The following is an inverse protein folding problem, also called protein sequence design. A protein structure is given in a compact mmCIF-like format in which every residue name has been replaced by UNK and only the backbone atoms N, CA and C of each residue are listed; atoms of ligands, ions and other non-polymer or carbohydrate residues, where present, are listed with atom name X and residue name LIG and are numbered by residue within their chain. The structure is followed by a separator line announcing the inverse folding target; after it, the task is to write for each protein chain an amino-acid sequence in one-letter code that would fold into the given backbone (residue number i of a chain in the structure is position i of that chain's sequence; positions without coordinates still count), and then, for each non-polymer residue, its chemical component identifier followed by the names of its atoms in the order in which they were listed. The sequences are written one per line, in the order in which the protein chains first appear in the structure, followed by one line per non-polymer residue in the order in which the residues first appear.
data_IF_768341622463
#
_entry.id   IF_768341622463
#
_cell.length_a   1.000
_cell.length_b   1.000
_cell.length_c   1.000
_cell.angle_alpha   90.00
_cell.angle_beta   90.00
_cell.angle_gamma   90.00
#
_symmetry.space_group_name_H-M   'P 1'
#
loop_
_entity.id
_entity.type
_entity.pdbx_description
1 polymer ?
#
# COMPACT_ATOMS: atom_id res chain seq x y z
N UNK A 1 29.65 7.75 -11.23
CA UNK A 1 28.25 7.68 -9.80
C UNK A 1 28.68 6.24 -9.40
N UNK A 2 27.59 6.13 -8.46
CA UNK A 2 28.15 4.60 -7.68
C UNK A 2 26.69 4.12 -7.65
N UNK A 3 25.78 3.24 -8.32
CA UNK A 3 24.20 3.16 -7.45
C UNK A 3 24.16 1.58 -7.09
N UNK A 4 23.65 1.97 -5.70
CA UNK A 4 23.43 1.08 -5.00
C UNK A 4 21.95 0.33 -5.14
N UNK A 5 21.17 -0.66 -5.88
CA UNK A 5 20.05 -1.25 -5.44
C UNK A 5 19.69 -1.78 -4.19
N UNK A 6 18.75 -0.95 -3.77
CA UNK A 6 18.57 -1.43 -2.38
C UNK A 6 17.42 -2.74 -2.61
N UNK A 7 17.39 -3.89 -2.40
CA UNK A 7 16.72 -4.94 -1.38
C UNK A 7 15.93 -4.55 -0.48
N UNK A 8 14.66 -4.90 -0.10
CA UNK A 8 13.87 -6.20 -1.71
C UNK A 8 13.09 -4.99 -2.58
N UNK A 9 12.67 -5.11 -4.13
CA UNK A 9 12.71 -3.97 -4.90
C UNK A 9 11.60 -4.52 -6.07
N UNK A 10 11.00 -4.01 -6.70
CA UNK A 10 10.18 -3.99 -7.70
C UNK A 10 8.40 -4.37 -6.70
N UNK A 11 7.69 -5.61 -7.37
CA UNK A 11 6.53 -5.99 -6.84
C UNK A 11 6.56 -7.13 -5.53
N UNK A 12 6.57 -6.37 -4.56
CA UNK A 12 6.28 -7.34 -2.98
C UNK A 12 4.93 -8.75 -3.79
N UNK A 13 5.02 -9.56 -2.63
CA UNK A 13 4.35 -11.19 -3.58
C UNK A 13 3.08 -10.87 -3.42
N UNK A 14 2.64 -9.88 -2.46
CA UNK A 14 0.97 -9.54 -2.65
C UNK A 14 0.77 -9.02 -3.76
N UNK A 15 1.25 -8.11 -4.28
CA UNK A 15 1.13 -7.52 -6.23
C UNK A 15 1.60 -8.35 -7.08
N UNK A 16 2.67 -8.84 -7.21
CA UNK A 16 2.85 -10.08 -8.05
C UNK A 16 1.38 -10.56 -8.24
N UNK A 17 0.56 -11.51 -7.14
CA UNK A 17 -0.12 -12.90 -6.84
C UNK A 17 -1.35 -12.04 -7.68
N UNK A 18 -1.93 -10.49 -7.54
CA UNK A 18 -2.68 -9.76 -7.57
C UNK A 18 -2.46 -9.63 -9.13
N UNK A 19 -1.38 -9.13 -9.67
CA UNK A 19 -1.46 -9.30 -11.24
C UNK A 19 -1.59 -9.71 -12.26
N UNK A 20 -0.82 -11.34 -11.26
CA UNK A 20 -0.59 -12.26 -11.93
C UNK A 20 -2.63 -13.04 -12.49
N UNK A 21 -3.24 -12.82 -10.71
CA UNK A 21 -4.54 -13.57 -11.00
C UNK A 21 -5.48 -12.45 -11.90
N UNK A 22 -5.44 -11.30 -11.92
CA UNK A 22 -6.20 -10.78 -12.68
C UNK A 22 -5.62 -10.64 -14.41
N UNK A 23 -4.39 -10.67 -14.98
CA UNK A 23 -4.14 -11.02 -16.08
C UNK A 23 -4.60 -12.21 -16.44
N UNK A 24 -4.37 -13.26 -16.04
CA UNK A 24 -5.07 -14.42 -15.97
C UNK A 24 -6.43 -14.54 -16.50
N UNK A 25 -7.13 -14.02 -15.73
CA UNK A 25 -8.75 -13.84 -15.72
C UNK A 25 -9.14 -13.39 -17.42
N UNK A 26 -8.50 -12.33 -17.45
CA UNK A 26 -8.50 -11.36 -18.95
C UNK A 26 -8.17 -12.35 -20.06
N UNK A 27 -6.79 -13.26 -19.56
CA UNK A 27 -6.29 -14.46 -20.78
C UNK A 27 -7.68 -15.57 -20.93
N UNK A 28 -8.14 -15.55 -19.76
CA UNK A 28 -9.43 -17.24 -19.46
C UNK A 28 -10.55 -16.10 -19.90
N UNK A 29 -11.00 -15.20 -20.03
CA UNK A 29 -12.42 -14.49 -20.02
C UNK A 29 -12.09 -13.23 -21.24
N UNK A 30 -11.49 -13.73 -22.84
CA UNK A 30 -11.15 -12.32 -23.43
C UNK A 30 -12.22 -11.89 -23.98
N UNK A 31 -13.65 -12.39 -23.58
CA UNK A 31 -14.70 -11.57 -23.84
C UNK A 31 -15.58 -10.88 -23.50
N UNK A 32 -15.28 -10.88 -21.87
CA UNK A 32 -16.18 -10.41 -20.95
C UNK A 32 -15.37 -9.49 -20.27
N UNK A 33 -16.61 -8.15 -20.13
CA UNK A 33 -16.31 -7.04 -19.19
C UNK A 33 -15.00 -7.01 -18.44
N UNK A 34 -15.00 -6.52 -17.57
CA UNK A 34 -13.71 -6.75 -16.39
C UNK A 34 -13.55 -5.90 -15.95
N UNK A 35 -13.88 -5.56 -14.59
CA UNK A 35 -14.01 -3.70 -13.92
C UNK A 35 -12.83 -4.13 -12.99
N UNK A 36 -11.28 -3.28 -12.52
CA UNK A 36 -11.25 -3.23 -11.24
C UNK A 36 -11.68 -1.90 -10.26
N UNK A 37 -12.26 -2.80 -9.14
CA UNK A 37 -13.32 -1.66 -8.31
C UNK A 37 -11.79 -1.22 -7.25
N UNK A 38 -11.45 0.13 -7.91
CA UNK A 38 -10.38 0.81 -7.08
C UNK A 38 -9.12 0.43 -8.03
N UNK A 39 -8.09 1.22 -8.24
CA UNK A 39 -6.77 0.52 -8.32
C UNK A 39 -6.57 -0.84 -7.59
N UNK A 40 -5.57 -1.49 -8.71
CA UNK A 40 -4.72 -2.85 -7.89
C UNK A 40 -3.96 -2.60 -7.01
N UNK A 41 -3.43 -1.81 -7.07
CA UNK A 41 -2.30 -0.71 -5.64
C UNK A 41 -2.17 0.65 -6.84
N UNK A 42 -2.02 1.49 -5.48
CA UNK A 42 -1.81 2.73 -6.12
C UNK A 42 -0.34 2.69 -6.47
N UNK A 43 -0.60 2.77 -7.86
CA UNK A 43 0.62 2.89 -8.81
C UNK A 43 0.10 2.96 -10.25
N UNK A 44 0.40 4.15 -10.75
CA UNK A 44 -0.98 4.45 -12.02
C UNK A 44 0.51 3.95 -13.11
N UNK A 45 1.83 3.95 -13.52
CA UNK A 45 2.44 3.56 -14.56
C UNK A 45 2.17 1.59 -14.59
N UNK A 46 1.89 0.86 -12.93
CA UNK A 46 1.97 -0.23 -13.43
C UNK A 46 0.28 -0.44 -13.84
N UNK A 47 -0.81 0.70 -13.81
CA UNK A 47 -2.11 0.22 -13.91
C UNK A 47 -2.52 0.45 -15.06
N UNK A 48 -1.62 1.07 -16.03
CA UNK A 48 -1.73 1.31 -17.42
C UNK A 48 -1.71 0.21 -18.03
N UNK A 49 -0.49 -1.29 -17.54
CA UNK A 49 -0.79 -2.44 -18.39
C UNK A 49 -2.21 -3.45 -18.08
N UNK A 50 -2.87 -3.00 -17.05
CA UNK A 50 -4.68 -3.30 -16.73
C UNK A 50 -5.39 -2.65 -18.41
N UNK A 51 -5.02 -1.32 -18.67
CA UNK A 51 -5.82 -0.83 -19.79
C UNK A 51 -5.27 -1.16 -20.96
N UNK A 52 -4.21 -1.35 -21.18
CA UNK A 52 -3.84 -2.01 -22.07
C UNK A 52 -4.61 -3.75 -22.59
N UNK A 53 -4.64 -4.58 -21.34
CA UNK A 53 -5.23 -5.51 -21.10
C UNK A 53 -6.99 -5.37 -21.23
N UNK A 54 -7.34 -4.03 -21.76
CA UNK A 54 -8.81 -3.82 -21.52
C UNK A 54 -9.75 -4.37 -20.33
N UNK A 55 -8.78 -3.95 -18.84
CA UNK A 55 -9.90 -4.53 -17.33
C UNK A 55 -9.84 -2.61 -17.56
N UNK A 56 -11.23 -2.63 -17.00
CA UNK A 56 -11.75 -1.30 -16.63
C UNK A 56 -11.16 -0.87 -15.63
N UNK A 57 -10.39 0.25 -14.77
CA UNK A 57 -9.92 0.49 -13.89
C UNK A 57 -10.92 1.80 -13.46
N UNK A 58 -11.69 1.56 -12.29
CA UNK A 58 -12.55 2.68 -11.21
C UNK A 58 -11.42 2.91 -10.30
N UNK A 59 -11.55 4.51 -10.61
CA UNK A 59 -10.58 5.21 -9.40
C UNK A 59 -11.35 5.41 -7.92
N UNK A 60 -10.79 5.05 -7.02
CA UNK A 60 -11.59 5.70 -5.88
C UNK A 60 -11.37 6.95 -5.46
N UNK A 61 -10.68 8.04 -6.14
CA UNK A 61 -10.40 9.45 -5.93
C UNK A 61 -11.13 10.15 -6.95
N UNK A 62 -11.87 9.14 -7.97
CA UNK A 62 -13.21 9.97 -9.07
C UNK A 62 -14.59 9.47 -8.49
N UNK A 63 -14.51 8.70 -8.41
CA UNK A 63 -16.26 8.30 -7.76
C UNK A 63 -16.38 7.30 -6.63
N UNK A 64 -17.41 7.56 -5.94
CA UNK A 64 -17.51 6.37 -4.84
C UNK A 64 -17.78 4.78 -5.21
N UNK A 65 -16.65 3.95 -4.42
CA UNK A 65 -16.76 2.43 -5.26
C UNK A 65 -17.94 1.64 -5.24
N UNK A 66 -18.80 2.01 -3.91
CA UNK A 66 -20.00 0.90 -3.65
C UNK A 66 -21.40 1.88 -5.11
N UNK A 67 -20.98 2.94 -4.99
CA UNK A 67 -22.02 3.44 -6.43
C UNK A 67 -21.45 2.84 -7.70
N UNK A 68 -20.04 2.84 -7.37
CA UNK A 68 -19.56 2.59 -9.34
C UNK A 68 -19.69 0.33 -9.00
N UNK A 69 -19.85 -0.04 -8.04
CA UNK A 69 -20.01 -1.23 -8.33
C UNK A 69 -21.82 -1.59 -8.46
N UNK A 70 -22.80 -1.04 -7.87
CA UNK A 70 -23.64 -0.98 -8.53
C UNK A 70 -23.93 -0.65 -9.68
N UNK A 71 -23.38 0.00 -10.56
CA UNK A 71 -23.39 0.28 -11.72
C UNK A 71 -22.83 -0.57 -12.93
N UNK A 72 -21.44 -1.18 -12.69
CA UNK A 72 -21.32 -2.40 -13.27
C UNK A 72 -21.95 -3.57 -13.91
N UNK A 73 -22.22 -3.52 -15.46
CA UNK A 73 -23.38 -3.84 -16.20
C UNK A 73 -23.38 -6.13 -15.76
N UNK A 74 -24.36 -6.28 -15.26
CA UNK A 74 -24.51 -8.04 -14.96
C UNK A 74 -23.81 -8.62 -15.36
N UNK A 75 -23.05 -9.67 -15.14
CA UNK A 75 -22.25 -10.74 -16.42
C UNK A 75 -20.94 -10.74 -16.45
N UNK A 76 -20.47 -9.15 -15.67
CA UNK A 76 -19.27 -8.99 -16.04
C UNK A 76 -18.78 -9.58 -14.60
N UNK A 77 -17.45 -9.22 -14.91
CA UNK A 77 -16.27 -9.49 -13.54
C UNK A 77 -16.31 -8.21 -12.96
N UNK A 78 -15.93 -8.24 -11.51
CA UNK A 78 -15.39 -7.18 -10.65
C UNK A 78 -14.25 -8.12 -10.00
N UNK A 79 -12.89 -6.78 -10.13
CA UNK A 79 -12.04 -7.24 -9.26
C UNK A 79 -11.95 -6.25 -7.97
N UNK A 80 -11.85 -7.33 -7.17
CA UNK A 80 -11.27 -6.45 -5.79
C UNK A 80 -9.69 -6.18 -5.60
N UNK A 81 -9.75 -5.10 -4.87
CA UNK A 81 -7.77 -4.86 -5.47
C UNK A 81 -7.21 -5.75 -3.91
N UNK A 82 -5.88 -5.40 -4.25
CA UNK A 82 -4.94 -5.62 -3.21
C UNK A 82 -5.04 -5.36 -1.85
N UNK A 83 -5.54 -4.05 -1.91
CA UNK A 83 -5.85 -3.34 -0.60
C UNK A 83 -7.32 -3.85 0.46
N UNK A 84 -7.97 -4.65 0.05
CA UNK A 84 -8.98 -5.50 0.68
C UNK A 84 -10.53 -4.82 0.09
N UNK A 85 -11.64 -5.17 0.81
CA UNK A 85 -12.55 -4.22 0.81
C UNK A 85 -13.55 -4.46 1.44
N UNK A 86 -15.14 -4.04 2.03
CA UNK A 86 -15.97 -4.18 2.86
C UNK A 86 -16.57 -5.77 2.35
N UNK A 87 -16.99 -6.56 3.29
CA UNK A 87 -17.38 -7.89 2.94
C UNK A 87 -19.15 -7.45 2.15
N UNK A 88 -19.67 -6.87 2.67
CA UNK A 88 -20.54 -6.19 2.19
C UNK A 88 -20.81 -6.05 0.41
N UNK A 89 -20.33 -5.87 0.01
CA UNK A 89 -19.68 -5.47 -1.50
C UNK A 89 -19.75 -7.03 -2.01
N UNK A 90 -19.74 -8.15 -1.78
CA UNK A 90 -19.86 -9.61 -2.09
C UNK A 90 -20.86 -9.83 -2.43
N UNK A 91 -22.06 -9.39 -1.10
CA UNK A 91 -23.18 -9.94 -1.86
C UNK A 91 -23.79 -8.84 -2.57
N UNK A 92 -23.60 -7.59 -2.39
CA UNK A 92 -24.04 -6.42 -3.86
C UNK A 92 -23.76 -7.10 -5.20
N UNK A 93 -22.57 -7.41 -5.10
CA UNK A 93 -22.16 -8.26 -6.56
C UNK A 93 -22.37 -9.54 -6.93
N UNK A 94 -22.81 -9.96 -6.06
CA UNK A 94 -23.74 -11.46 -6.20
C UNK A 94 -25.45 -11.10 -6.61
N UNK A 95 -25.83 -10.10 -5.97
CA UNK A 95 -27.20 -9.03 -6.38
C UNK A 95 -27.27 -8.80 -8.38
N UNK A 96 -26.26 -8.51 -8.06
CA UNK A 96 -25.98 -7.78 -9.87
C UNK A 96 -25.34 -9.09 -10.05
N UNK A 97 -25.47 -10.57 -10.17
CA UNK A 97 -24.64 -11.22 -10.82
C UNK A 97 -23.22 -11.33 -11.28
N UNK A 98 -22.82 -10.29 -10.87
CA UNK A 98 -21.41 -10.26 -11.16
C UNK A 98 -20.54 -11.57 -10.42
N UNK A 99 -19.56 -11.59 -11.15
CA UNK A 99 -18.61 -12.41 -11.20
C UNK A 99 -17.29 -11.77 -10.00
N UNK A 100 -16.97 -12.43 -9.02
CA UNK A 100 -15.85 -12.08 -8.15
C UNK A 100 -14.46 -12.41 -8.45
N UNK A 101 -13.20 -11.38 -8.81
CA UNK A 101 -12.03 -12.10 -8.89
C UNK A 101 -11.48 -11.13 -7.53
N UNK A 102 -11.36 -11.54 -6.44
CA UNK A 102 -11.03 -11.43 -4.87
C UNK A 102 -9.33 -11.28 -4.89
N UNK A 103 -8.67 -10.08 -5.05
CA UNK A 103 -7.10 -9.92 -5.61
C UNK A 103 -6.71 -9.26 -3.95
N UNK A 104 -7.34 -9.36 -3.09
CA UNK A 104 -6.95 -8.73 -1.32
C UNK A 104 -5.54 -9.39 -1.12
N UNK A 105 -4.80 -9.32 -0.71
CA UNK A 105 -3.26 -9.46 -0.27
C UNK A 105 -3.58 -9.98 0.72
N UNK A 106 -2.63 -11.38 1.11
CA UNK A 106 -3.00 -12.44 2.16
C UNK A 106 -2.70 -11.67 3.15
N UNK A 107 -1.31 -10.68 3.54
CA UNK A 107 -1.42 -9.73 4.27
C UNK A 107 -2.37 -9.26 5.35
N UNK A 108 -3.53 -8.58 4.12
CA UNK A 108 -4.29 -7.42 4.61
C UNK A 108 -5.59 -8.55 4.93
N UNK A 109 -5.61 -9.48 4.73
CA UNK A 109 -6.41 -11.01 5.01
C UNK A 109 -6.66 -11.35 6.31
N UNK A 110 -5.26 -11.53 6.48
CA UNK A 110 -4.60 -12.24 8.09
C UNK A 110 -5.17 -10.81 9.04
N UNK A 111 -4.91 -9.58 8.51
CA UNK A 111 -5.32 -8.52 9.46
C UNK A 111 -6.31 -8.73 10.37
N UNK A 112 -7.83 -8.02 8.88
CA UNK A 112 -9.02 -8.46 9.02
C UNK A 112 -9.42 -9.77 9.68
N UNK A 113 -9.33 -11.18 9.28
CA UNK A 113 -9.20 -12.19 10.14
C UNK A 113 -8.98 -11.74 11.85
N UNK A 114 -7.79 -11.46 12.10
CA UNK A 114 -7.14 -11.42 13.15
C UNK A 114 -8.36 -10.07 13.85
N UNK A 115 -9.14 -9.21 13.65
CA UNK A 115 -10.09 -8.48 13.65
C UNK A 115 -11.24 -8.74 13.95
N UNK A 116 -11.52 -9.70 13.25
CA UNK A 116 -13.10 -10.63 13.40
C UNK A 116 -12.92 -11.31 14.55
N UNK A 117 -11.74 -12.25 14.77
CA UNK A 117 -11.69 -12.86 16.37
C UNK A 117 -11.43 -12.06 17.11
N UNK A 118 -11.33 -10.93 17.34
CA UNK A 118 -11.34 -9.95 18.68
C UNK A 118 -13.21 -10.00 18.86
N UNK A 119 -13.17 -10.70 20.05
CA UNK A 119 -14.91 -10.01 20.66
C UNK A 119 -15.06 -8.74 21.27
N UNK A 120 -13.79 -7.57 21.81
CA UNK A 120 -14.25 -6.51 22.73
C UNK A 120 -13.20 -5.53 21.58
N UNK A 121 -13.56 -4.71 21.95
CA UNK A 121 -12.79 -3.37 21.60
C UNK A 121 -11.21 -3.37 21.39
N UNK A 122 -10.91 -2.99 20.39
CA UNK A 122 -9.21 -2.98 20.08
C UNK A 122 -8.49 -1.84 19.31
N UNK A 123 -7.79 -1.27 19.22
CA UNK A 123 -7.03 -0.44 18.48
C UNK A 123 -7.24 -0.74 17.15
N UNK A 124 -7.23 0.02 15.61
CA UNK A 124 -6.38 -0.48 14.69
C UNK A 124 -5.51 1.21 13.80
N UNK A 125 -4.29 1.00 13.85
CA UNK A 125 -3.57 2.19 13.33
C UNK A 125 -3.31 1.87 12.04
N UNK A 126 -3.83 3.21 11.51
CA UNK A 126 -3.89 3.37 9.90
C UNK A 126 -4.13 4.99 9.36
N UNK A 127 -3.98 5.16 8.20
CA UNK A 127 -3.94 6.07 7.43
C UNK A 127 -5.56 6.44 7.03
N UNK A 128 -6.56 7.30 7.83
CA UNK A 128 -7.76 8.03 7.21
C UNK A 128 -7.76 7.71 5.70
N UNK A 129 -8.79 7.42 5.47
CA UNK A 129 -9.10 7.54 3.76
C UNK A 129 -8.55 6.40 3.10
N UNK A 130 -7.70 5.63 3.58
CA UNK A 130 -6.54 4.48 2.57
C UNK A 130 -7.95 3.14 2.73
N UNK A 131 -7.94 2.69 1.44
CA UNK A 131 -8.36 1.63 1.21
C UNK A 131 -8.68 0.33 2.20
N UNK A 132 -7.22 0.23 2.67
CA UNK A 132 -7.13 -0.90 3.37
C UNK A 132 -7.47 -0.52 4.66
N UNK A 133 -7.58 0.87 5.39
CA UNK A 133 -8.07 0.94 6.31
C UNK A 133 -9.78 1.08 6.42
N UNK A 134 -10.17 1.56 5.32
CA UNK A 134 -11.50 1.46 5.84
C UNK A 134 -11.76 0.53 5.11
N UNK A 135 -11.84 -0.60 4.15
CA UNK A 135 -12.24 -2.11 4.38
C UNK A 135 -11.60 -2.89 6.10
N UNK A 136 -10.79 -2.45 5.85
CA UNK A 136 -10.41 -3.27 7.67
C UNK A 136 -11.81 -2.65 8.64
N UNK A 137 -12.16 -1.22 8.70
CA UNK A 137 -13.03 -0.65 9.85
C UNK A 137 -14.03 -1.35 9.53
N UNK A 138 -14.77 -1.10 7.93
CA UNK A 138 -16.06 -2.00 7.64
C UNK A 138 -16.31 -3.36 8.10
N UNK A 139 -15.27 -4.23 8.18
CA UNK A 139 -15.22 -5.56 8.25
C UNK A 139 -15.24 -5.53 9.96
N UNK A 140 -14.58 -4.69 10.20
CA UNK A 140 -14.54 -4.82 12.25
C UNK A 140 -15.08 -3.71 12.88
N UNK A 141 -16.13 -3.89 13.21
CA UNK A 141 -17.29 -3.12 14.29
C UNK A 141 -17.05 -2.76 15.60
N UNK A 142 -15.92 -3.46 16.10
CA UNK A 142 -15.41 -3.36 17.41
C UNK A 142 -13.82 -2.62 17.52
N UNK A 143 -13.24 -2.06 16.39
CA UNK A 143 -11.90 -1.47 16.14
C UNK A 143 -12.50 0.22 16.02
N UNK A 144 -11.52 0.39 17.01
CA UNK A 144 -11.06 2.17 17.63
C UNK A 144 -10.10 2.40 16.44
N UNK A 145 -10.18 2.85 15.42
CA UNK A 145 -9.57 3.76 14.62
C UNK A 145 -8.81 4.69 15.33
N UNK A 146 -7.00 4.76 14.69
CA UNK A 146 -6.51 6.10 15.31
C UNK A 146 -5.50 6.51 13.71
N UNK A 147 -6.01 7.25 12.85
CA UNK A 147 -5.11 8.38 12.17
C UNK A 147 -3.61 8.43 12.88
N UNK A 148 -2.46 7.75 12.01
CA UNK A 148 -1.34 7.60 12.61
C UNK A 148 -0.75 8.89 11.86
N UNK A 149 -1.27 9.53 11.22
CA UNK A 149 -1.41 10.97 10.64
C UNK A 149 -1.47 12.37 11.91
N UNK A 150 -3.02 12.19 12.29
CA UNK A 150 -3.21 13.26 12.72
C UNK A 150 -3.95 12.67 14.15
N UNK A 151 -2.90 11.36 14.98
CA UNK A 151 -3.69 11.17 15.98
C UNK A 151 -4.85 11.87 16.68
N UNK A 152 -6.34 11.50 16.54
CA UNK A 152 -7.18 11.73 17.46
C UNK A 152 -8.28 10.73 18.15
N UNK A 153 -8.06 10.78 19.45
CA UNK A 153 -9.55 9.61 20.13
C UNK A 153 -10.71 10.50 20.35
N UNK A 154 -11.51 9.81 19.70
CA UNK A 154 -13.05 10.02 19.40
C UNK A 154 -13.38 9.64 21.14
N UNK A 155 -14.38 10.16 22.23
CA UNK A 155 -14.54 9.87 23.17
C UNK A 155 -15.44 8.26 23.65
N UNK A 156 -14.92 7.31 23.79
CA UNK A 156 -15.18 5.85 23.95
C UNK A 156 -14.62 5.96 25.28
N UNK A 157 -15.69 4.59 25.98
CA UNK A 157 -15.42 4.41 27.39
C UNK A 157 -14.16 3.37 27.09
N UNK A 158 -13.17 3.84 28.05
CA UNK A 158 -11.52 3.27 27.83
C UNK A 158 -11.87 2.89 29.00
N UNK A 159 -11.21 1.51 29.54
CA UNK A 159 -11.28 1.44 30.64
C UNK A 159 -9.65 1.48 31.14
N UNK A 160 -9.00 1.98 31.94
CA UNK A 160 -7.83 1.98 32.31
C UNK A 160 -7.07 0.84 32.59
N UNK A 161 -7.30 -0.26 33.44
CA UNK A 161 -6.98 -1.25 33.65
C UNK A 161 -6.36 -2.66 32.84
N UNK A 162 -7.04 -1.96 31.57
CA UNK A 162 -7.01 -3.03 30.50
C UNK A 162 -6.04 -2.96 29.33
N UNK A 163 -5.31 -3.74 28.58
CA UNK A 163 -4.19 -4.15 28.09
C UNK A 163 -5.08 -4.05 26.55
N UNK A 164 -5.42 -3.03 25.60
CA UNK A 164 -5.98 -3.42 24.42
C UNK A 164 -5.13 -3.52 23.32
N UNK A 165 -5.76 -4.81 22.55
CA UNK A 165 -4.88 -5.45 21.41
C UNK A 165 -4.92 -3.84 20.26
N UNK A 166 -3.64 -4.40 19.41
CA UNK A 166 -3.57 -3.09 18.72
C UNK A 166 -3.15 -4.41 17.29
N UNK A 167 -3.92 -3.54 15.64
CA UNK A 167 -3.37 -4.09 14.75
C UNK A 167 -3.18 -2.64 13.65
N UNK A 168 -2.29 -2.91 13.38
CA UNK A 168 -1.67 -1.57 11.71
C UNK A 168 -2.02 -2.44 10.51
N UNK A 169 -2.32 -1.01 9.95
CA UNK A 169 -2.64 -1.17 8.22
C UNK A 169 -1.05 -1.72 7.96
N UNK A 170 -0.85 -2.46 6.82
CA UNK A 170 0.19 -3.28 6.27
C UNK A 170 1.53 -2.28 5.70
N UNK A 171 0.93 -0.94 5.67
CA UNK A 171 1.91 -0.17 4.81
C UNK A 171 2.24 0.96 5.74
N UNK A 172 2.24 1.29 6.82
CA UNK A 172 2.66 2.50 7.79
C UNK A 172 3.93 2.37 8.49
N UNK A 173 4.70 2.87 8.85
CA UNK A 173 5.78 2.92 9.41
C UNK A 173 6.46 2.40 10.92
N UNK A 174 7.34 1.94 10.95
CA UNK A 174 7.76 2.05 12.84
C UNK A 174 7.44 3.17 13.77
N UNK A 175 7.68 3.87 12.79
CA UNK A 175 7.54 5.35 13.78
C UNK A 175 6.17 6.03 13.85
N UNK A 176 5.71 5.67 12.86
CA UNK A 176 4.00 6.10 12.89
C UNK A 176 3.65 4.72 14.21
N UNK A 177 4.10 3.30 13.96
CA UNK A 177 3.51 2.66 15.04
C UNK A 177 3.42 3.16 16.20
N UNK A 178 4.73 3.56 16.79
CA UNK A 178 5.45 4.35 17.56
C UNK A 178 4.97 5.39 18.32
N UNK A 179 4.45 6.38 17.47
CA UNK A 179 3.50 7.53 17.53
C UNK A 179 2.34 7.59 18.25
N UNK A 180 1.56 6.52 17.46
CA UNK A 180 0.07 5.89 17.77
C UNK A 180 0.05 5.08 19.50
N UNK A 181 1.25 4.79 19.71
CA UNK A 181 1.03 3.57 21.15
C UNK A 181 1.30 5.01 21.86
N UNK A 182 2.32 6.12 21.78
CA UNK A 182 2.76 6.95 22.52
C UNK A 182 1.39 8.39 22.79
N UNK A 183 1.41 7.98 21.52
CA UNK A 183 -0.30 8.95 21.62
C UNK A 183 -0.97 8.32 22.64
N UNK A 184 -1.32 7.47 23.12
CA UNK A 184 -2.74 6.53 23.52
C UNK A 184 -1.60 6.28 25.12
N UNK A 185 -0.45 6.30 25.27
CA UNK A 185 0.11 5.89 26.45
C UNK A 185 -0.26 7.54 27.46
N UNK A 186 0.26 8.01 26.54
CA UNK A 186 -0.38 9.59 27.48
C UNK A 186 -1.63 9.67 27.86
N UNK A 187 -2.74 8.96 27.24
CA UNK A 187 -3.82 8.97 27.80
C UNK A 187 -4.14 7.64 29.00
N UNK A 188 -2.82 7.05 29.72
CA UNK A 188 -3.56 5.85 30.01
C UNK A 188 -3.65 4.68 29.64
N UNK A 189 -4.06 4.15 28.24
CA UNK A 189 -4.38 3.16 27.90
C UNK A 189 -2.85 2.59 26.92
N UNK A 190 -3.14 1.17 27.97
CA UNK A 190 -1.37 0.61 27.75
C UNK A 190 -2.33 -0.50 25.83
N UNK A 191 -1.37 -0.79 25.42
CA UNK A 191 -1.74 -1.13 23.76
C UNK A 191 -0.82 -2.44 23.73
N UNK A 192 -0.93 -4.02 23.56
CA UNK A 192 -0.57 -4.82 22.89
C UNK A 192 -0.54 -4.80 21.43
N UNK A 193 0.39 -4.83 20.74
CA UNK A 193 0.25 -5.01 18.89
C UNK A 193 0.32 -6.45 18.82
N UNK A 194 -0.44 -7.14 18.32
CA UNK A 194 -0.51 -8.50 17.94
C UNK A 194 -0.55 -8.34 16.11
N UNK A 195 -0.67 -7.56 15.26
CA UNK A 195 -0.13 -7.51 14.55
C UNK A 195 0.30 -5.94 13.91
N UNK A 196 1.85 -5.99 13.67
CA UNK A 196 2.80 -4.86 12.95
C UNK A 196 2.36 -4.31 11.56
N UNK A 197 3.23 -4.38 10.41
CA UNK A 197 3.35 -3.67 9.06
C UNK A 197 3.64 -5.03 8.10
N UNK A 198 3.52 -5.36 7.26
CA UNK A 198 3.70 -6.10 6.42
C UNK A 198 5.69 -6.42 6.26
N UNK A 199 5.70 -7.55 6.37
CA UNK A 199 7.43 -7.91 6.36
C UNK A 199 7.83 -6.84 5.03
N UNK A 200 7.25 -7.27 3.92
CA UNK A 200 8.11 -6.54 2.99
C UNK A 200 7.60 -4.97 3.15
N UNK A 201 6.98 -4.55 3.74
CA UNK A 201 7.35 -3.05 3.95
C UNK A 201 8.26 -2.56 5.07
N UNK A 202 8.08 -3.58 6.15
CA UNK A 202 9.66 -3.54 7.06
C UNK A 202 11.01 -3.57 6.98
N UNK A 203 11.26 -4.35 5.37
CA UNK A 203 12.01 -4.72 4.82
C UNK A 203 12.91 -3.57 3.92
N UNK A 204 11.87 -2.74 3.37
CA UNK A 204 12.02 -2.02 2.92
C UNK A 204 12.61 -0.64 3.53
N UNK A 205 11.84 -0.55 4.56
CA UNK A 205 11.95 1.09 5.01
C UNK A 205 13.72 0.70 5.81
N UNK A 206 13.57 -0.27 6.52
CA UNK A 206 14.84 -1.20 6.94
C UNK A 206 16.34 -0.93 6.11
N UNK A 207 16.04 -1.04 4.96
CA UNK A 207 17.10 -1.15 3.97
C UNK A 207 17.34 0.41 3.63
N UNK A 208 16.70 1.59 3.76
CA UNK A 208 16.84 2.59 3.82
C UNK A 208 17.19 3.20 5.19
N UNK A 209 17.16 2.15 6.12
CA UNK A 209 17.87 2.89 8.10
C UNK A 209 19.02 2.39 7.59
N UNK A 210 18.99 1.47 7.18
CA UNK A 210 20.64 0.77 7.16
C UNK A 210 21.92 1.22 6.01
N UNK A 211 20.88 2.50 5.08
CA UNK A 211 21.63 2.51 4.27
C UNK A 211 23.34 3.50 5.45
N UNK A 212 24.48 3.02 4.56
CA UNK A 212 25.83 3.74 5.02
C UNK A 212 25.77 5.32 4.80
N UNK A 213 26.83 6.07 5.81
CA UNK A 213 26.55 7.52 5.44
C UNK A 213 27.33 8.00 4.28
N UNK A 214 27.94 6.83 3.45
CA UNK A 214 28.65 7.39 1.82
C UNK A 214 27.52 7.48 0.75
N UNK A 215 26.02 6.95 1.10
CA UNK A 215 25.24 7.34 0.32
C UNK A 215 24.73 8.70 0.39
N UNK A 216 24.45 9.64 -0.62
CA UNK A 216 24.25 11.38 -0.25
C UNK A 216 22.94 11.11 -1.08
N UNK A 217 22.00 10.33 -1.66
CA UNK A 217 20.91 10.25 -2.41
C UNK A 217 20.22 9.24 -2.00
N UNK A 218 19.19 9.22 -2.23
CA UNK A 218 17.93 7.88 -2.21
C UNK A 218 17.06 8.67 -3.40
N UNK A 219 16.99 7.89 -4.48
CA UNK A 219 15.99 7.64 -5.93
C UNK A 219 15.12 6.56 -5.02
N UNK A 220 13.66 7.33 -4.71
CA UNK A 220 12.77 5.86 -4.74
C UNK A 220 11.98 6.15 -6.23
N UNK A 221 11.54 4.95 -6.56
CA UNK A 221 10.62 5.04 -7.64
C UNK A 221 9.40 4.35 -7.25
N UNK A 222 8.33 4.94 -7.55
CA UNK A 222 6.58 4.85 -7.14
C UNK A 222 6.21 6.00 -6.89
N UNK A 223 4.61 5.58 -6.78
CA UNK A 223 3.90 6.92 -7.10
C UNK A 223 3.52 7.64 -5.57
N UNK A 224 3.42 8.84 -5.84
CA UNK A 224 3.04 9.25 -4.92
C UNK A 224 1.64 9.27 -3.74
N UNK A 225 1.20 8.34 -4.70
CA UNK A 225 -0.53 7.69 -4.17
C UNK A 225 -0.26 6.66 -3.56
N UNK A 226 1.68 5.93 -3.76
CA UNK A 226 1.44 4.89 -3.10
C UNK A 226 1.92 5.24 -1.48
N UNK A 227 1.25 4.84 -0.43
CA UNK A 227 1.85 5.16 1.44
C UNK A 227 3.28 4.51 1.51
N UNK A 228 3.23 3.05 0.84
CA UNK A 228 4.43 2.55 1.07
C UNK A 228 5.74 3.46 0.06
N UNK A 229 5.73 4.08 -0.79
CA UNK A 229 6.33 4.49 -1.87
C UNK A 229 6.61 6.03 -1.05
N UNK A 230 5.97 6.90 -0.38
CA UNK A 230 5.89 7.89 0.34
C UNK A 230 6.74 7.84 1.56
N UNK A 231 6.50 6.53 2.22
CA UNK A 231 7.00 6.22 3.84
C UNK A 231 8.60 6.34 2.97
N UNK A 232 9.02 5.22 2.22
CA UNK A 232 10.05 5.82 1.89
C UNK A 232 11.04 6.74 1.76
N UNK A 233 10.43 7.79 0.85
CA UNK A 233 10.62 8.73 0.54
C UNK A 233 11.41 9.69 2.25
N UNK A 234 10.19 9.53 3.07
CA UNK A 234 9.86 10.35 4.39
C UNK A 234 11.29 10.10 5.32
N UNK A 235 11.36 8.47 4.76
CA UNK A 235 12.90 7.81 5.91
C UNK A 235 13.77 8.33 5.08
N UNK A 236 14.22 8.36 4.16
CA UNK A 236 15.82 8.89 3.77
C UNK A 236 15.87 10.51 3.65
N UNK A 237 14.33 11.73 3.61
CA UNK A 237 14.41 12.64 4.06
C UNK A 237 15.16 13.32 5.61
N UNK A 238 14.52 12.22 6.73
CA UNK A 238 14.64 12.26 7.61
C UNK A 238 15.92 11.99 7.91
N UNK A 239 17.06 10.85 7.35
CA UNK A 239 18.44 10.35 7.14
C UNK A 239 19.26 11.43 6.91
N UNK A 240 18.40 12.75 6.35
CA UNK A 240 19.17 13.97 5.76
C UNK A 240 19.78 13.75 4.41
N UNK A 241 19.48 12.92 3.49
CA UNK A 241 19.74 12.43 2.05
C UNK A 241 19.03 13.59 1.29
N UNK A 242 19.75 13.39 0.06
CA UNK A 242 19.16 14.20 -0.89
C UNK A 242 17.97 13.30 -1.45
N UNK A 243 16.54 13.31 -1.60
CA UNK A 243 15.76 12.36 -1.62
C UNK A 243 14.86 12.71 -3.06
N UNK A 244 14.51 12.24 -4.17
CA UNK A 244 13.65 11.52 -5.27
C UNK A 244 12.78 10.70 -4.93
N UNK A 245 11.24 11.26 -5.22
CA UNK A 245 10.45 10.17 -5.51
C UNK A 245 9.44 10.49 -6.92
N UNK A 246 9.63 9.42 -7.49
CA UNK A 246 9.59 9.47 -9.39
C UNK A 246 9.36 7.98 -9.73
N UNK A 247 8.06 8.14 -10.61
CA UNK A 247 6.93 7.26 -10.93
C UNK A 247 8.16 6.55 -12.28
N UNK A 248 8.83 6.98 -13.00
CA UNK A 248 9.30 6.20 -13.92
C UNK A 248 10.53 6.93 -14.88
N UNK A 249 11.05 6.28 -15.64
CA UNK A 249 12.65 7.17 -16.31
C UNK A 249 12.71 8.48 -16.72
N UNK A 250 11.13 8.68 -16.99
CA UNK A 250 11.31 10.06 -17.63
C UNK A 250 10.67 10.93 -16.83
N UNK A 251 10.42 11.03 -15.58
CA UNK A 251 10.79 11.83 -14.47
C UNK A 251 12.37 11.65 -13.76
N UNK A 252 12.91 10.55 -13.86
CA UNK A 252 13.98 10.45 -13.46
C UNK A 252 15.25 10.80 -14.43
N UNK A 253 14.84 11.45 -15.68
CA UNK A 253 15.87 11.93 -16.51
C UNK A 253 15.61 13.63 -16.55
N UNK A 254 14.43 13.81 -15.45
CA UNK A 254 14.37 15.57 -15.19
C UNK A 254 15.46 15.90 -13.95
N UNK A 255 15.95 14.62 -13.35
CA UNK A 255 16.81 15.09 -12.41
C UNK A 255 18.37 15.39 -12.60
N UNK A 256 18.81 16.40 -11.99
CA UNK A 256 20.63 16.90 -11.99
C UNK A 256 21.29 15.87 -11.12
N UNK A 257 22.38 15.21 -10.91
CA UNK A 257 22.97 14.60 -10.26
C UNK A 257 24.28 15.19 -10.56
N UNK A 258 24.80 15.27 -9.39
CA UNK A 258 26.65 15.64 -9.58
C UNK A 258 27.58 15.01 -9.63
N UNK A 259 28.74 14.98 -10.31
CA UNK A 259 29.39 14.42 -10.62
C UNK A 259 30.25 13.64 -9.14
N UNK A 260 30.61 12.23 -8.82
CA UNK A 260 30.67 11.83 -8.05
C UNK A 260 29.78 11.35 -6.66
N UNK A 261 28.50 11.64 -7.06
CA UNK A 261 27.36 11.49 -6.40
C UNK A 261 27.11 10.03 -5.89
N UNK A 262 26.85 9.60 -4.95
CA UNK A 262 26.56 8.21 -4.57
C UNK A 262 24.95 8.03 -4.08
N UNK A 263 24.36 6.80 -5.24
CA UNK A 263 22.95 7.16 -5.19
C UNK A 263 22.47 5.45 -4.98
N UNK A 264 21.76 5.55 -4.12
CA UNK A 264 20.88 4.41 -3.07
C UNK A 264 19.48 4.40 -4.49
N UNK A 265 19.34 3.36 -5.00
CA UNK A 265 17.96 2.86 -6.26
C UNK A 265 16.98 2.20 -5.05
N UNK A 266 16.14 2.20 -4.25
CA UNK A 266 15.02 2.08 -3.50
C UNK A 266 13.59 2.27 -4.59
N UNK A 267 12.88 1.18 -4.23
CA UNK A 267 11.53 1.32 -5.09
C UNK A 267 10.49 1.03 -4.11
N UNK A 268 8.90 1.28 -4.22
CA UNK A 268 7.84 0.67 -3.77
C UNK A 268 7.42 0.04 -4.15
N UNK A 269 6.41 -1.22 -3.19
CA UNK A 269 5.66 -2.78 -3.39
C UNK A 269 5.30 -3.06 -4.64
N UNK A 270 4.04 -1.80 -5.13
CA UNK A 270 3.83 -1.62 -6.00
C UNK A 270 4.40 -1.06 -7.64
N UNK A 271 5.33 -1.05 -7.45
CA UNK A 271 6.60 -0.57 -8.56
C UNK A 271 6.83 -1.55 -9.70
N UNK A 272 6.74 -1.51 -10.68
CA UNK A 272 7.18 -2.95 -11.85
C UNK A 272 8.74 -3.20 -12.54
N UNK A 273 9.06 -4.51 -11.81
CA UNK A 273 10.29 -4.61 -12.09
C UNK A 273 10.70 -4.18 -13.75
N UNK A 274 9.87 -3.94 -14.17
CA UNK A 274 10.75 -3.19 -15.80
C UNK A 274 10.89 -1.81 -15.71
N UNK A 275 10.10 -1.18 -15.24
CA UNK A 275 10.40 0.24 -14.86
C UNK A 275 11.98 0.52 -13.92
N UNK A 276 11.86 -0.20 -12.80
CA UNK A 276 13.05 -0.44 -12.17
C UNK A 276 14.03 -1.00 -12.86
N UNK A 277 13.91 -1.54 -13.33
CA UNK A 277 15.02 -1.89 -14.52
C UNK A 277 15.81 -1.15 -15.52
N UNK A 278 15.06 -0.33 -16.24
CA UNK A 278 15.17 1.09 -17.13
C UNK A 278 15.50 2.05 -16.23
N UNK A 279 15.10 1.86 -14.78
CA UNK A 279 15.87 3.44 -14.15
C UNK A 279 17.51 2.72 -13.77
N UNK A 280 17.40 2.02 -13.37
CA UNK A 280 18.71 1.32 -12.75
C UNK A 280 19.61 1.55 -14.24
N UNK A 281 19.40 0.95 -14.66
CA UNK A 281 20.43 0.96 -16.31
C UNK A 281 20.61 2.19 -16.63
N UNK A 282 19.79 3.30 -16.61
CA UNK A 282 19.92 4.67 -16.85
C UNK A 282 20.84 5.12 -15.88
N UNK A 283 20.55 5.37 -14.65
CA UNK A 283 21.60 5.88 -13.31
C UNK A 283 22.93 5.16 -13.93
N UNK A 284 23.26 3.36 -13.64
CA UNK A 284 24.08 3.07 -13.89
C UNK A 284 24.98 3.58 -15.46
N UNK A 285 24.56 3.67 -16.29
CA UNK A 285 25.13 4.35 -17.79
C UNK A 285 25.91 5.72 -17.44
N UNK A 286 24.98 6.36 -16.62
CA UNK A 286 25.44 7.68 -16.33
C UNK A 286 27.08 7.77 -15.32
N UNK A 287 27.65 6.37 -14.84
CA UNK A 287 28.57 6.20 -14.07
C UNK A 287 29.62 6.22 -15.33
N UNK A 288 29.24 6.05 -16.61
CA UNK A 288 30.52 6.33 -17.60
C UNK A 288 31.02 7.70 -18.37
#
# INVERSE_FOLDING_TARGET
MDVLLLEPNGYCSGVQRAFFLALRLRKEQPNVEIYCLGMLVHNEDSMMEFQNHHIHIIDERKENLEVALKSIPDGSYVIFSAHGHPLGWEKLAAEKNLKILDCTCPFVEANRAAGASLKSSFFYFGVKGHLEADAFMANNPNAIFIDVVHPELKSIDIIPSIVYPAICQTTISGEEIESAISFLSKKEISIQLIKSQCQSTYLRQKAIMDLPESITTLVVLGSPRSNNSVKLYEIGVKKNLRCYLVRNLAELQNISFKKGERIALSSGASTSPFILKECYDYLSAMQR
#
